data_IF_939708725197
#
_entry.id   IF_939708725197
#
_cell.length_a   1.000
_cell.length_b   1.000
_cell.length_c   1.000
_cell.angle_alpha   90.00
_cell.angle_beta   90.00
_cell.angle_gamma   90.00
#
_symmetry.space_group_name_H-M   'P 1'
#
loop_
_entity.id
_entity.type
_entity.pdbx_description
1 polymer ?
#
# COMPACT_ATOMS: atom_id res chain seq x y z
N UNK A 1 -12.72 14.59 -12.62
CA UNK A 1 -13.21 14.02 -10.91
C UNK A 1 -13.73 12.57 -10.94
N UNK A 2 -12.83 11.75 -10.03
CA UNK A 2 -12.78 10.51 -10.21
C UNK A 2 -14.27 9.93 -9.21
N UNK A 3 -15.22 9.38 -9.79
CA UNK A 3 -16.32 9.01 -8.75
C UNK A 3 -16.67 7.37 -8.30
N UNK A 4 -16.49 6.61 -7.03
CA UNK A 4 -16.77 5.32 -6.74
C UNK A 4 -18.12 5.54 -6.81
N UNK A 5 -18.91 4.04 -6.80
CA UNK A 5 -20.28 3.90 -6.39
C UNK A 5 -20.18 4.06 -4.88
N UNK A 6 -21.41 4.63 -4.24
CA UNK A 6 -21.69 4.25 -2.96
C UNK A 6 -21.01 5.57 -1.89
N UNK A 7 -21.96 6.32 -1.61
CA UNK A 7 -22.17 7.37 -0.75
C UNK A 7 -21.39 9.05 -0.48
N UNK A 8 -21.70 9.94 -1.38
CA UNK A 8 -21.84 11.13 -0.63
C UNK A 8 -20.98 12.07 -0.20
N UNK A 9 -19.41 11.51 -0.30
CA UNK A 9 -18.11 11.87 -0.76
C UNK A 9 -17.65 11.70 -1.40
N UNK A 10 -17.21 12.32 -2.69
CA UNK A 10 -16.41 12.37 -3.90
C UNK A 10 -15.05 11.74 -2.75
N UNK A 11 -14.79 10.58 -3.12
CA UNK A 11 -13.44 9.91 -2.54
C UNK A 11 -12.75 10.13 -3.40
N UNK A 12 -11.89 11.39 -3.61
CA UNK A 12 -10.71 11.69 -4.75
C UNK A 12 -10.04 10.30 -4.49
N UNK A 13 -9.55 10.10 -5.92
CA UNK A 13 -8.06 9.18 -5.95
C UNK A 13 -7.35 9.19 -5.01
N UNK A 14 -6.70 9.88 -4.52
CA UNK A 14 -6.24 10.31 -3.02
C UNK A 14 -6.36 9.16 -2.06
N UNK A 15 -7.56 9.77 -1.26
CA UNK A 15 -8.24 9.33 -0.71
C UNK A 15 -8.68 7.78 -0.37
N UNK A 16 -8.90 7.60 -2.06
CA UNK A 16 -9.07 5.83 -2.20
C UNK A 16 -8.02 5.08 -2.02
N UNK A 17 -6.83 5.52 -2.46
CA UNK A 17 -5.03 4.62 -2.07
C UNK A 17 -5.46 4.92 -0.60
N UNK A 18 -5.52 6.05 0.11
CA UNK A 18 -5.32 6.30 1.51
C UNK A 18 -5.73 4.76 2.64
N UNK A 19 -6.81 4.74 2.14
CA UNK A 19 -7.77 4.04 2.59
C UNK A 19 -7.46 2.25 1.91
N UNK A 20 -6.40 1.68 1.30
CA UNK A 20 -6.24 0.67 0.66
C UNK A 20 -5.51 -0.47 1.62
N UNK A 21 -5.15 0.05 2.48
CA UNK A 21 -4.50 -0.83 3.71
C UNK A 21 -5.83 -1.42 4.23
N UNK A 22 -7.08 -0.44 5.04
CA UNK A 22 -8.38 -1.29 5.56
C UNK A 22 -8.90 -1.77 4.42
N UNK A 23 -8.97 -2.03 3.37
CA UNK A 23 -9.52 -2.78 2.54
C UNK A 23 -8.72 -4.04 1.89
N UNK A 24 -7.43 -4.22 2.14
CA UNK A 24 -6.26 -5.00 2.42
C UNK A 24 -6.92 -5.92 3.52
N UNK A 25 -7.11 -5.47 4.63
CA UNK A 25 -7.24 -6.27 6.04
C UNK A 25 -8.75 -6.67 5.23
N UNK A 26 -9.81 -5.69 5.09
CA UNK A 26 -10.97 -6.32 4.91
C UNK A 26 -11.08 -7.79 3.82
N UNK A 27 -10.27 -7.47 2.83
CA UNK A 27 -9.92 -8.96 2.24
C UNK A 27 -9.48 -10.30 2.82
N UNK A 28 -8.74 -9.88 3.59
CA UNK A 28 -7.95 -11.10 4.66
C UNK A 28 -9.22 -11.18 5.67
N UNK A 29 -10.11 -10.62 6.20
CA UNK A 29 -11.16 -10.86 6.69
C UNK A 29 -12.13 -11.48 6.14
N UNK A 30 -12.79 -11.46 5.19
CA UNK A 30 -13.72 -12.03 4.20
C UNK A 30 -13.12 -13.33 3.73
N UNK A 31 -11.52 -13.86 3.62
CA UNK A 31 -11.02 -15.32 3.72
C UNK A 31 -11.05 -15.83 4.86
N UNK A 32 -11.59 -15.15 6.13
CA UNK A 32 -11.48 -15.56 7.30
C UNK A 32 -10.48 -15.68 8.07
N UNK A 33 -9.55 -15.26 7.62
CA UNK A 33 -8.43 -14.56 8.49
C UNK A 33 -8.55 -13.37 9.65
N UNK A 34 -7.54 -13.98 10.75
CA UNK A 34 -7.88 -13.01 11.82
C UNK A 34 -7.29 -11.47 10.89
N UNK A 35 -7.53 -10.54 11.81
CA UNK A 35 -7.73 -9.31 11.27
C UNK A 35 -7.14 -8.09 12.29
N UNK A 36 -6.81 -8.81 13.62
CA UNK A 36 -6.01 -7.83 14.52
C UNK A 36 -4.39 -7.62 13.55
N UNK A 37 -4.05 -6.35 14.58
CA UNK A 37 -2.82 -5.81 14.04
C UNK A 37 -1.44 -6.31 13.40
N UNK A 38 -1.64 -7.58 14.85
CA UNK A 38 -0.06 -8.63 15.06
C UNK A 38 -0.25 -9.44 14.18
N UNK A 39 -1.37 -10.48 14.14
CA UNK A 39 -1.64 -11.01 13.09
C UNK A 39 -1.62 -10.62 11.72
N UNK A 40 -1.99 -9.69 11.27
CA UNK A 40 -1.62 -8.72 9.91
C UNK A 40 -0.27 -8.69 9.74
N UNK A 41 0.16 -7.91 10.96
CA UNK A 41 1.85 -7.75 10.77
C UNK A 41 2.21 -9.01 10.36
N UNK A 42 2.42 -9.85 11.24
CA UNK A 42 3.09 -11.31 11.64
C UNK A 42 2.57 -12.18 9.55
N UNK A 43 1.72 -12.27 9.26
CA UNK A 43 0.96 -12.55 8.26
C UNK A 43 2.06 -12.07 6.85
N UNK A 44 1.53 -10.52 6.53
CA UNK A 44 2.20 -10.02 5.70
C UNK A 44 4.01 -9.97 5.68
N UNK A 45 4.40 -9.34 6.81
CA UNK A 45 6.09 -9.60 7.24
C UNK A 45 6.27 -11.49 6.69
N UNK A 46 5.66 -12.51 6.84
CA UNK A 46 6.18 -13.53 6.55
C UNK A 46 5.90 -14.20 5.17
N UNK A 47 5.21 -13.10 4.26
CA UNK A 47 4.78 -13.67 2.76
C UNK A 47 6.24 -13.46 2.25
N UNK A 48 6.24 -14.17 1.41
CA UNK A 48 7.77 -13.86 0.27
C UNK A 48 7.58 -13.05 -0.57
N UNK A 49 6.47 -12.98 -1.12
CA UNK A 49 5.89 -12.12 -2.35
C UNK A 49 5.94 -10.28 -1.53
N UNK A 50 6.00 -10.20 -0.50
CA UNK A 50 5.68 -9.17 0.30
C UNK A 50 6.63 -8.38 0.57
N UNK A 51 7.78 -9.10 0.96
CA UNK A 51 9.71 -9.02 1.31
C UNK A 51 10.49 -7.78 0.23
N UNK A 52 10.53 -7.19 1.04
CA UNK A 52 11.44 -5.94 0.38
C UNK A 52 13.09 -6.59 0.15
N UNK A 53 13.68 -6.63 -0.44
CA UNK A 53 15.17 -6.74 -0.88
C UNK A 53 15.85 -6.05 0.28
N UNK A 54 17.32 -6.37 0.55
CA UNK A 54 17.98 -5.76 1.48
C UNK A 54 18.51 -4.37 0.67
N UNK A 55 18.82 -3.92 -0.09
CA UNK A 55 18.80 -2.72 -1.10
C UNK A 55 17.71 -1.90 -0.69
N UNK A 56 16.55 -2.13 -0.79
CA UNK A 56 15.12 -1.20 -0.51
C UNK A 56 15.29 -0.84 0.90
N UNK A 57 15.12 -2.26 2.16
CA UNK A 57 15.79 -1.64 3.44
C UNK A 57 16.51 -0.69 3.67
N UNK A 58 18.17 -0.72 3.35
CA UNK A 58 18.98 0.12 3.75
C UNK A 58 19.15 1.51 3.24
N UNK A 59 18.19 1.35 1.65
CA UNK A 59 18.43 2.86 0.94
C UNK A 59 17.51 3.84 2.00
N UNK A 60 18.17 4.72 2.94
CA UNK A 60 17.48 5.72 4.20
C UNK A 60 16.90 7.05 2.98
N UNK A 61 17.72 7.22 2.25
CA UNK A 61 17.27 8.31 0.84
C UNK A 61 16.00 9.14 1.20
N UNK A 62 15.54 9.32 1.63
CA UNK A 62 14.02 10.29 1.65
C UNK A 62 13.75 10.83 0.29
N UNK A 63 14.51 11.44 -0.55
CA UNK A 63 14.76 11.64 -2.10
C UNK A 63 14.15 10.52 -3.04
N UNK A 64 15.03 9.28 -2.75
CA UNK A 64 14.59 8.15 -3.48
C UNK A 64 13.15 7.59 -3.60
N UNK A 65 12.81 7.94 -2.11
CA UNK A 65 11.56 7.54 -1.61
C UNK A 65 10.25 8.36 -2.37
N UNK A 66 10.91 9.72 -2.36
CA UNK A 66 9.83 10.31 -3.76
C UNK A 66 9.75 9.69 -4.78
N UNK A 67 10.83 9.91 -5.44
CA UNK A 67 11.00 9.45 -6.52
C UNK A 67 10.32 7.92 -7.05
N UNK A 68 10.71 7.03 -6.14
CA UNK A 68 9.86 5.80 -6.15
C UNK A 68 8.37 6.00 -6.41
N UNK A 69 8.15 6.56 -4.71
CA UNK A 69 6.48 6.45 -4.67
C UNK A 69 5.93 7.60 -5.35
N UNK A 70 6.82 8.62 -6.27
CA UNK A 70 5.96 8.93 -7.64
C UNK A 70 6.10 8.05 -9.31
N UNK A 71 7.33 7.75 -9.41
CA UNK A 71 6.87 6.33 -10.40
C UNK A 71 5.61 5.49 -10.29
N UNK A 72 5.68 5.35 -8.90
CA UNK A 72 4.77 4.17 -8.60
C UNK A 72 3.43 4.75 -8.85
N UNK A 73 2.97 6.38 -8.54
CA UNK A 73 1.60 6.26 -8.74
C UNK A 73 1.39 6.86 -9.82
N UNK A 74 2.61 6.94 -11.25
CA UNK A 74 2.48 7.10 -12.12
C UNK A 74 1.63 6.37 -12.76
N UNK A 75 2.58 4.98 -12.52
CA UNK A 75 1.96 3.33 -12.80
C UNK A 75 0.89 2.42 -12.56
N UNK A 76 0.30 2.90 -11.18
CA UNK A 76 -1.27 2.19 -10.49
C UNK A 76 -1.85 2.85 -10.03
N UNK A 77 -1.35 4.31 -9.87
CA UNK A 77 -2.78 5.25 -8.73
C UNK A 77 -3.17 6.24 -10.92
N UNK A 78 -2.69 6.52 -11.13
CA UNK A 78 -3.14 7.20 -12.54
C UNK A 78 -3.26 6.71 -14.11
N UNK A 79 -2.60 5.57 -14.08
CA UNK A 79 -2.48 4.61 -15.63
C UNK A 79 -3.70 4.36 -16.11
N UNK A 80 -3.83 4.58 -16.82
CA UNK A 80 -5.77 4.13 -17.68
C UNK A 80 -6.75 5.02 -17.28
N UNK A 81 -6.97 5.85 -16.20
CA UNK A 81 -7.69 6.18 -15.80
C UNK A 81 -8.15 7.59 -16.15
N UNK A 82 -9.61 7.82 -16.06
CA UNK A 82 -10.10 9.06 -16.40
C UNK A 82 -10.81 9.67 -15.44
N UNK A 83 -11.38 10.72 -14.95
CA UNK A 83 -12.34 11.55 -14.48
C UNK A 83 -13.58 10.46 -14.88
N UNK A 84 -14.31 10.25 -13.79
CA UNK A 84 -15.57 9.54 -13.40
C UNK A 84 -15.01 8.54 -13.62
N UNK A 85 -14.01 7.27 -13.85
CA UNK A 85 -13.90 6.20 -13.79
C UNK A 85 -14.54 5.39 -12.63
N UNK A 86 -14.93 4.26 -12.80
CA UNK A 86 -14.70 3.15 -11.42
C UNK A 86 -13.58 2.65 -11.44
N UNK A 87 -12.94 2.39 -9.87
CA UNK A 87 -11.86 1.29 -10.13
C UNK A 87 -12.53 -0.09 -10.55
N UNK A 88 -12.10 -0.75 -11.41
CA UNK A 88 -12.30 -2.26 -11.87
C UNK A 88 -11.55 -2.94 -10.63
N UNK A 89 -12.04 -4.18 -10.81
CA UNK A 89 -11.60 -5.39 -10.34
C UNK A 89 -9.93 -5.66 -9.91
N UNK A 90 -9.39 -5.45 -11.12
CA UNK A 90 -8.27 -5.75 -11.62
C UNK A 90 -7.30 -4.49 -11.05
N UNK A 91 -7.34 -2.98 -10.91
CA UNK A 91 -7.26 -1.76 -10.40
C UNK A 91 -6.95 -2.05 -8.69
N UNK A 92 -8.21 -1.95 -8.33
CA UNK A 92 -8.62 -2.62 -6.62
C UNK A 92 -7.85 -3.95 -6.52
N UNK A 93 -7.16 -4.80 -7.11
CA UNK A 93 -6.57 -5.89 -6.62
C UNK A 93 -4.93 -5.48 -6.87
N UNK A 94 -4.56 -4.85 -7.85
CA UNK A 94 -2.94 -4.72 -8.30
C UNK A 94 -3.00 -2.82 -7.23
N UNK A 95 -3.78 -2.41 -6.61
CA UNK A 95 -3.61 -1.32 -5.51
C UNK A 95 -4.04 -2.21 -4.10
N UNK A 96 -4.01 -3.15 -3.73
CA UNK A 96 -4.58 -3.75 -2.75
C UNK A 96 -2.46 -4.62 -2.33
N UNK A 97 -2.35 -5.09 -3.50
CA UNK A 97 -0.84 -6.12 -3.96
C UNK A 97 0.09 -4.64 -3.37
N UNK A 98 -0.35 -3.56 -4.37
CA UNK A 98 0.99 -3.14 -4.36
C UNK A 98 1.15 -1.84 -2.42
N UNK A 99 -0.15 -1.44 -1.68
CA UNK A 99 0.01 -1.39 -0.61
C UNK A 99 0.46 -2.32 0.49
N UNK A 100 0.16 -3.39 0.24
CA UNK A 100 0.86 -4.52 0.72
C UNK A 100 2.26 -4.01 1.11
N UNK A 101 2.94 -3.79 -0.40
CA UNK A 101 4.11 -4.31 -0.45
C UNK A 101 4.84 -3.27 0.42
N UNK A 102 4.52 -2.14 0.19
CA UNK A 102 4.81 -0.32 0.59
C UNK A 102 4.62 -0.45 1.96
N UNK A 103 3.73 -1.02 2.76
CA UNK A 103 3.44 -0.98 4.15
C UNK A 103 4.55 -1.30 5.18
N UNK A 104 4.63 -3.33 4.00
CA UNK A 104 5.97 -3.92 4.58
C UNK A 104 7.36 -3.48 4.65
N UNK A 105 7.53 -2.92 3.47
CA UNK A 105 8.95 -2.07 3.44
C UNK A 105 9.08 -0.85 4.38
N UNK A 106 7.97 0.01 4.70
CA UNK A 106 7.72 1.15 5.28
C UNK A 106 8.23 0.66 6.47
N UNK A 107 7.62 -0.46 6.80
CA UNK A 107 7.63 -1.01 7.96
C UNK A 107 9.53 -1.54 8.75
N UNK A 108 10.11 -1.91 6.98
CA UNK A 108 11.66 -2.12 7.69
C UNK A 108 12.66 -1.49 7.47
N UNK A 109 11.89 0.10 6.96
CA UNK A 109 12.77 1.19 6.54
C UNK A 109 12.72 2.05 8.10
N UNK A 110 11.56 1.69 8.82
CA UNK A 110 11.59 2.35 10.03
C UNK A 110 12.42 1.93 11.24
N UNK A 111 12.01 0.46 10.89
CA UNK A 111 13.07 -0.50 12.52
C UNK A 111 14.68 0.02 11.88
N UNK A 112 14.28 0.03 10.35
CA UNK A 112 16.88 0.73 10.25
C UNK A 112 16.58 2.01 10.69
N UNK A 113 15.63 3.02 10.29
CA UNK A 113 16.02 4.00 11.04
C UNK A 113 16.22 4.02 12.46
N UNK A 114 15.30 3.48 13.33
CA UNK A 114 15.36 3.72 14.71
C UNK A 114 16.73 2.94 15.40
N UNK A 115 17.22 1.71 14.35
CA UNK A 115 18.36 0.95 14.99
C UNK A 115 19.72 1.70 14.82
N UNK A 116 19.65 2.68 13.56
CA UNK A 116 20.82 3.42 13.60
C UNK A 116 20.86 4.47 14.50
N UNK A 117 19.53 5.15 15.00
CA UNK A 117 19.69 5.88 16.07
C UNK A 117 19.54 5.79 16.95
N UNK A 118 19.04 4.98 17.83
CA UNK A 118 18.70 4.57 19.18
C UNK A 118 19.94 3.19 19.68
N UNK A 119 20.63 2.46 18.28
CA UNK A 119 21.44 0.94 18.50
C UNK A 119 22.44 1.78 18.98
#
# INVERSE_FOLDING_TARGET
MITAPDNDRSIRLHGFWDGAVGKAIAKDREAGLNANVEAVTQRWTSDPTLQPTAAQIKNLDIMSWLKTGAALADKFSYDGLKPEDKPNAEYMDAMITLSKKQVVLSGYRLAEILNKSLG
#
